data_IF_613570098540
#
_entry.id   IF_613570098540
#
_cell.length_a   1.000
_cell.length_b   1.000
_cell.length_c   1.000
_cell.angle_alpha   90.00
_cell.angle_beta   90.00
_cell.angle_gamma   90.00
#
_symmetry.space_group_name_H-M   'P 1'
#
loop_
_entity.id
_entity.type
_entity.pdbx_description
1 polymer ?
#
# COMPACT_ATOMS: atom_id res chain seq x y z
N UNK A 1 -41.97 30.38 7.39
CA UNK A 1 -41.87 29.23 7.63
C UNK A 1 -40.98 28.80 8.82
N UNK A 2 -40.79 29.19 9.88
CA UNK A 2 -39.71 28.60 11.19
C UNK A 2 -40.38 27.02 11.37
N UNK A 3 -39.17 25.96 11.30
CA UNK A 3 -39.32 24.68 11.28
C UNK A 3 -39.57 24.59 13.28
N UNK A 4 -40.91 24.07 13.12
CA UNK A 4 -41.31 23.61 15.02
C UNK A 4 -40.02 23.34 15.48
N UNK A 5 -39.83 23.35 16.94
CA UNK A 5 -38.12 23.67 17.67
C UNK A 5 -38.05 21.53 17.37
N UNK A 6 -38.77 20.78 17.24
CA UNK A 6 -38.13 19.76 17.24
C UNK A 6 -37.85 18.95 15.58
N UNK A 7 -38.20 19.68 14.76
CA UNK A 7 -37.87 19.63 13.22
C UNK A 7 -36.61 18.80 12.84
N UNK A 8 -35.41 19.42 13.54
CA UNK A 8 -34.28 19.20 13.20
C UNK A 8 -33.97 17.86 14.31
N UNK A 9 -34.43 17.84 15.54
CA UNK A 9 -34.07 15.86 15.82
C UNK A 9 -34.81 15.41 15.08
N UNK A 10 -36.07 15.01 14.88
CA UNK A 10 -36.73 14.54 13.75
C UNK A 10 -36.09 13.70 12.79
N UNK A 11 -35.57 14.83 12.15
CA UNK A 11 -34.80 14.81 10.87
C UNK A 11 -33.61 14.63 10.78
N UNK A 12 -32.99 14.36 12.38
CA UNK A 12 -31.26 13.50 13.05
C UNK A 12 -31.82 12.48 13.09
N UNK A 13 -32.95 11.91 13.94
CA UNK A 13 -33.43 10.86 13.90
C UNK A 13 -33.79 9.56 12.53
N UNK A 14 -34.53 10.05 11.81
CA UNK A 14 -35.00 9.55 10.90
C UNK A 14 -33.63 9.63 9.76
N UNK A 15 -32.41 10.31 9.98
CA UNK A 15 -31.22 10.24 9.40
C UNK A 15 -30.40 8.88 10.33
N UNK A 16 -30.37 8.74 11.24
CA UNK A 16 -29.75 7.96 12.30
C UNK A 16 -30.34 6.74 11.47
N UNK A 17 -31.20 6.40 11.53
CA UNK A 17 -32.62 5.39 10.99
C UNK A 17 -32.27 5.12 9.99
N UNK A 18 -32.06 5.81 8.75
CA UNK A 18 -31.70 5.51 7.68
C UNK A 18 -30.52 4.88 7.05
N UNK A 19 -29.50 5.68 7.87
CA UNK A 19 -27.99 5.12 7.99
C UNK A 19 -27.85 3.22 8.60
N UNK A 20 -28.49 3.55 9.75
CA UNK A 20 -28.56 2.34 10.32
C UNK A 20 -28.93 1.31 9.35
N UNK A 21 -30.55 1.59 8.68
CA UNK A 21 -30.92 0.74 8.02
C UNK A 21 -30.16 -0.02 6.72
N UNK A 22 -29.60 1.50 6.10
CA UNK A 22 -28.77 1.53 4.95
C UNK A 22 -27.12 0.36 5.48
N UNK A 23 -26.64 0.47 6.24
CA UNK A 23 -25.81 -0.12 6.60
C UNK A 23 -25.72 -1.63 7.02
N UNK A 24 -27.20 -2.16 7.47
CA UNK A 24 -27.31 -3.40 7.83
C UNK A 24 -28.47 -4.30 6.47
N UNK A 25 -28.86 -3.43 5.60
CA UNK A 25 -29.18 -4.18 4.14
C UNK A 25 -28.11 -3.97 2.74
N UNK A 26 -27.55 -3.10 3.15
CA UNK A 26 -27.10 -2.76 1.61
C UNK A 26 -24.98 -3.22 2.08
N UNK A 27 -24.50 -4.58 1.15
CA UNK A 27 -23.26 -4.54 1.58
C UNK A 27 -22.67 -3.51 0.63
N UNK A 28 -22.83 -2.52 -0.33
CA UNK A 28 -22.13 -1.62 -0.91
C UNK A 28 -21.95 -0.75 0.21
N UNK A 29 -23.27 0.11 1.07
CA UNK A 29 -22.99 0.82 1.65
C UNK A 29 -22.10 0.33 2.89
N UNK A 30 -21.78 -0.88 3.39
CA UNK A 30 -21.07 -1.23 4.24
C UNK A 30 -19.54 -0.58 3.15
N UNK A 31 -19.02 -0.94 2.44
CA UNK A 31 -18.34 -1.06 1.98
C UNK A 31 -17.60 0.43 1.69
N UNK A 32 -18.64 1.37 1.44
CA UNK A 32 -18.27 2.82 1.23
C UNK A 32 -18.23 3.34 2.45
N UNK A 33 -19.02 3.09 3.28
CA UNK A 33 -18.88 3.58 5.07
C UNK A 33 -17.32 3.49 5.60
N UNK A 34 -17.37 2.23 5.19
CA UNK A 34 -15.26 1.29 5.39
C UNK A 34 -14.41 1.96 4.63
N UNK A 35 -14.59 2.54 3.59
CA UNK A 35 -13.56 2.83 2.87
C UNK A 35 -13.28 4.40 3.00
N UNK A 36 -14.88 5.27 3.39
CA UNK A 36 -14.75 6.40 4.13
C UNK A 36 -13.83 6.40 5.24
N UNK A 37 -14.47 5.75 6.02
CA UNK A 37 -13.56 5.72 7.30
C UNK A 37 -12.11 5.58 7.32
N UNK A 38 -11.67 4.38 6.38
CA UNK A 38 -10.33 4.51 5.82
C UNK A 38 -9.45 5.49 6.17
N UNK A 39 -10.02 6.38 4.55
CA UNK A 39 -9.16 7.20 4.29
C UNK A 39 -9.49 8.64 5.24
N UNK A 40 -10.23 8.90 5.73
CA UNK A 40 -10.96 9.78 6.89
C UNK A 40 -9.89 9.35 7.70
N UNK A 41 -9.70 8.58 8.34
CA UNK A 41 -8.55 8.26 9.47
C UNK A 41 -7.19 8.27 9.20
N UNK A 42 -6.88 7.79 7.84
CA UNK A 42 -5.45 8.20 7.51
C UNK A 42 -5.29 9.76 7.73
N UNK A 43 -6.08 10.69 6.88
CA UNK A 43 -5.78 11.99 6.71
C UNK A 43 -6.13 12.83 8.03
N UNK A 44 -6.59 12.15 8.62
CA UNK A 44 -6.89 12.72 10.77
C UNK A 44 -5.53 12.62 11.18
N UNK A 45 -4.95 11.03 11.18
CA UNK A 45 -4.10 10.89 11.50
C UNK A 45 -2.85 11.18 10.96
N UNK A 46 -2.78 12.06 10.16
CA UNK A 46 -1.59 12.75 8.89
C UNK A 46 -1.72 14.73 9.33
N UNK A 47 -2.97 14.84 9.88
CA UNK A 47 -2.94 16.32 10.82
C UNK A 47 -2.61 16.07 11.78
N UNK A 48 -2.84 15.34 13.06
CA UNK A 48 -1.81 14.62 13.80
C UNK A 48 -0.39 14.30 13.95
N UNK A 49 0.18 13.86 12.94
CA UNK A 49 1.90 13.78 12.64
C UNK A 49 2.46 14.67 11.97
N UNK A 50 1.92 15.62 11.28
CA UNK A 50 2.53 16.81 10.73
C UNK A 50 3.16 17.93 11.64
N UNK A 51 2.65 18.52 12.90
CA UNK A 51 3.11 19.20 14.15
C UNK A 51 4.38 18.59 14.38
N UNK A 52 4.27 17.09 14.63
CA UNK A 52 5.96 15.90 15.26
C UNK A 52 6.79 16.01 14.49
N UNK A 53 6.51 15.31 12.97
CA UNK A 53 7.38 15.58 11.88
C UNK A 53 7.72 17.11 11.54
N UNK A 54 6.63 18.31 11.49
CA UNK A 54 7.46 19.32 11.40
C UNK A 54 8.65 19.84 12.16
N UNK A 55 8.75 19.37 13.39
CA UNK A 55 9.45 20.06 14.62
C UNK A 55 11.19 19.20 13.56
N UNK A 56 11.25 18.07 12.98
CA UNK A 56 12.65 17.47 12.81
C UNK A 56 12.51 17.72 10.95
N UNK A 57 11.57 18.74 10.58
CA UNK A 57 11.54 18.76 9.03
C UNK A 57 11.32 17.58 8.28
N UNK A 58 11.96 17.88 7.09
CA UNK A 58 11.87 16.92 5.69
C UNK A 58 13.07 15.51 6.06
N UNK A 59 12.60 14.43 6.99
CA UNK A 59 13.45 13.47 7.79
C UNK A 59 12.59 12.35 7.29
N UNK A 60 13.34 11.16 6.65
CA UNK A 60 13.05 9.79 6.45
C UNK A 60 12.68 9.11 8.24
N UNK A 61 13.49 9.24 9.41
CA UNK A 61 12.78 8.69 10.63
C UNK A 61 11.94 9.20 10.58
N UNK A 62 10.78 9.80 10.58
CA UNK A 62 9.57 10.39 10.50
C UNK A 62 8.62 9.23 10.16
N UNK A 63 8.96 8.30 9.01
CA UNK A 63 8.26 6.92 8.95
C UNK A 63 8.24 6.52 10.27
N UNK A 64 9.24 5.91 10.97
CA UNK A 64 8.86 5.66 12.20
C UNK A 64 7.55 6.03 13.18
N UNK A 65 6.64 7.26 13.26
CA UNK A 65 6.37 8.30 13.63
C UNK A 65 4.80 7.88 12.44
N UNK A 66 5.05 7.87 11.49
CA UNK A 66 3.65 7.13 10.56
C UNK A 66 3.69 5.83 10.57
N UNK A 67 4.64 4.83 10.45
CA UNK A 67 4.31 3.42 10.88
C UNK A 67 3.32 3.27 11.87
N UNK A 68 4.08 3.92 13.68
CA UNK A 68 3.41 3.93 14.48
C UNK A 68 2.43 4.05 14.46
N UNK A 69 1.17 5.15 13.63
CA UNK A 69 -0.02 6.24 13.82
C UNK A 69 -0.82 5.14 12.53
N UNK A 70 -0.28 4.19 11.97
CA UNK A 70 -0.77 3.76 10.43
C UNK A 70 -1.24 1.79 10.85
N UNK A 71 -0.02 1.80 11.48
CA UNK A 71 0.14 -0.38 11.93
C UNK A 71 -1.25 -0.43 12.84
N UNK A 72 -1.59 0.23 13.83
CA UNK A 72 -3.48 -0.08 14.22
C UNK A 72 -4.35 0.23 13.21
N UNK A 73 -4.34 0.16 12.40
CA UNK A 73 -5.47 0.20 11.67
C UNK A 73 -5.94 -1.08 10.77
N UNK A 74 -4.90 -1.87 10.60
CA UNK A 74 -5.22 -3.27 10.42
C UNK A 74 -5.76 -3.79 11.71
N UNK A 75 -5.93 -3.45 13.02
CA UNK A 75 -6.56 -4.34 13.72
C UNK A 75 -8.26 -3.68 13.67
N UNK A 76 -8.61 -2.38 13.60
CA UNK A 76 -9.69 -2.17 13.18
C UNK A 76 -10.82 -2.95 11.87
N UNK A 77 -9.90 -2.91 11.01
CA UNK A 77 -10.86 -3.89 10.15
C UNK A 77 -10.40 -5.49 10.14
N UNK A 78 -9.30 -5.81 11.13
CA UNK A 78 -9.41 -7.51 11.49
C UNK A 78 -8.80 -8.14 10.34
N UNK A 79 -7.64 -7.09 9.20
CA UNK A 79 -6.63 -7.33 8.44
C UNK A 79 -5.52 -7.91 9.46
N UNK A 80 -5.05 -9.82 9.19
CA UNK A 80 -3.84 -9.79 9.99
C UNK A 80 -2.66 -10.28 8.97
N UNK A 81 -1.93 -9.14 9.21
CA UNK A 81 -0.44 -9.35 7.88
C UNK A 81 0.23 -10.29 8.53
N UNK A 82 0.75 -11.62 7.99
CA UNK A 82 1.73 -12.39 8.01
C UNK A 82 3.10 -12.17 7.15
N UNK A 83 4.28 -11.38 7.66
CA UNK A 83 5.49 -11.17 7.22
C UNK A 83 6.41 -12.43 7.33
N UNK A 84 7.05 -12.95 6.12
CA UNK A 84 7.87 -14.43 6.12
C UNK A 84 8.93 -13.51 5.48
N UNK A 85 10.24 -14.27 5.78
CA UNK A 85 11.31 -13.60 5.28
C UNK A 85 12.37 -12.09 5.50
N UNK A 86 11.56 -11.74 6.31
CA UNK A 86 12.07 -10.09 6.55
C UNK A 86 13.53 -10.39 6.92
N UNK A 87 14.78 -11.73 7.30
CA UNK A 87 15.37 -11.69 7.43
C UNK A 87 16.49 -11.83 5.92
N UNK A 88 16.01 -11.57 5.20
CA UNK A 88 16.47 -11.87 3.53
C UNK A 88 16.88 -10.17 3.43
N UNK A 89 16.31 -9.16 4.18
CA UNK A 89 17.28 -7.45 4.36
C UNK A 89 18.17 -7.52 5.03
N UNK A 90 19.49 -6.99 3.97
CA UNK A 90 20.35 -6.71 3.69
C UNK A 90 21.01 -5.65 5.12
N UNK A 91 21.76 -6.20 6.28
CA UNK A 91 21.61 -5.18 7.27
C UNK A 91 22.68 -3.92 6.71
N UNK A 92 24.06 -4.26 6.37
CA UNK A 92 24.93 -3.95 6.69
C UNK A 92 24.94 -3.12 4.82
N UNK A 93 24.21 -2.97 4.04
CA UNK A 93 24.41 -2.25 2.57
C UNK A 93 23.58 -1.85 2.10
N UNK A 94 23.55 -0.81 0.96
CA UNK A 94 22.36 -0.37 0.88
C UNK A 94 21.46 -1.46 -0.10
N UNK A 95 19.90 -1.56 -0.42
CA UNK A 95 19.48 -1.68 -1.54
C UNK A 95 18.13 -1.53 -1.95
N UNK A 96 18.00 -1.70 -2.98
CA UNK A 96 16.63 -1.31 -3.44
C UNK A 96 15.35 -2.61 -3.22
N UNK A 97 14.24 -2.01 -2.60
CA UNK A 97 13.41 -2.35 -2.53
C UNK A 97 12.65 -2.43 -3.75
N UNK A 98 11.76 -3.44 -4.27
CA UNK A 98 10.67 -3.67 -5.30
C UNK A 98 9.98 -4.34 -4.78
N UNK A 99 8.17 -3.83 -4.93
CA UNK A 99 7.08 -4.62 -4.28
C UNK A 99 6.07 -4.65 -5.89
N UNK A 100 5.09 -5.83 -5.73
CA UNK A 100 3.81 -5.39 -6.15
C UNK A 100 2.84 -4.26 -5.69
N UNK A 101 2.48 -4.02 -6.28
CA UNK A 101 1.18 -2.52 -5.84
C UNK A 101 -0.67 -3.19 -6.45
N UNK A 102 -0.91 -3.30 -5.65
CA UNK A 102 -2.70 -3.78 -5.58
C UNK A 102 -3.90 -2.53 -5.48
N UNK A 103 -3.27 -2.15 -4.22
CA UNK A 103 -4.24 -1.10 -3.85
C UNK A 103 -3.77 -0.34 -2.29
N UNK A 104 -4.46 0.73 -2.27
CA UNK A 104 -4.05 1.54 -1.06
C UNK A 104 -4.43 0.65 0.14
N UNK A 105 -4.71 -0.24 0.30
CA UNK A 105 -4.50 -1.59 1.53
C UNK A 105 -2.86 -1.70 1.69
N UNK A 106 -1.87 -1.60 -0.10
CA UNK A 106 -0.50 -2.03 0.11
C UNK A 106 -0.33 -1.39 1.62
N UNK A 107 -0.42 -0.18 1.92
CA UNK A 107 -0.21 0.86 2.80
C UNK A 107 0.18 0.14 4.22
N UNK A 108 -0.69 -0.60 4.64
CA UNK A 108 -0.80 -1.43 6.02
C UNK A 108 0.57 -2.60 5.55
N UNK A 109 0.62 -3.53 4.68
CA UNK A 109 1.20 -4.41 4.84
C UNK A 109 3.03 -3.72 4.78
N UNK A 110 2.80 -2.70 3.74
CA UNK A 110 4.07 -2.51 3.89
C UNK A 110 4.73 -1.07 4.92
N UNK A 111 4.12 -0.87 5.38
CA UNK A 111 4.24 -0.35 6.87
C UNK A 111 4.76 -1.15 7.53
N UNK A 112 4.49 -2.13 7.64
CA UNK A 112 4.83 -3.67 8.59
C UNK A 112 5.87 -4.20 7.91
N UNK A 113 6.24 -4.19 6.81
CA UNK A 113 7.44 -5.13 6.62
C UNK A 113 8.70 -4.62 6.11
N UNK A 114 8.61 -3.12 6.17
CA UNK A 114 9.83 -1.94 5.67
C UNK A 114 10.92 -2.07 6.92
N UNK A 115 11.63 -1.90 6.39
CA UNK A 115 13.08 -1.31 7.60
C UNK A 115 12.53 0.10 7.89
N UNK A 116 13.80 0.63 9.21
CA UNK A 116 13.16 1.93 9.53
C UNK A 116 13.47 2.94 8.34
N UNK A 117 14.91 2.57 8.02
CA UNK A 117 15.82 3.84 6.65
C UNK A 117 14.95 3.32 5.64
N UNK A 118 14.05 2.76 5.42
CA UNK A 118 13.05 2.79 3.67
C UNK A 118 12.82 4.41 3.45
N UNK A 119 13.20 5.06 1.92
CA UNK A 119 12.52 5.82 1.39
C UNK A 119 11.38 5.65 0.62
N UNK A 120 10.27 5.89 0.94
CA UNK A 120 9.18 5.36 -0.36
C UNK A 120 9.58 6.60 -1.53
N UNK A 121 8.87 6.02 -2.97
CA UNK A 121 8.97 6.41 -3.92
C UNK A 121 7.35 6.56 -4.14
N UNK A 122 7.19 7.81 -4.83
CA UNK A 122 5.50 7.77 -4.72
C UNK A 122 5.05 8.50 -6.21
N UNK A 123 3.86 8.59 -6.76
CA UNK A 123 3.54 9.85 -7.32
C UNK A 123 3.31 10.85 -7.38
N UNK A 124 3.96 12.04 -8.14
CA UNK A 124 3.46 13.35 -7.63
C UNK A 124 2.66 13.49 -7.28
N UNK A 125 1.49 13.42 -7.75
CA UNK A 125 -0.14 13.70 -7.86
C UNK A 125 -0.42 13.45 -5.80
N UNK A 126 0.05 12.77 -5.35
CA UNK A 126 -0.02 12.07 -3.94
C UNK A 126 0.50 13.43 -3.19
N UNK A 127 1.59 13.73 -3.65
CA UNK A 127 1.69 15.01 -2.95
C UNK A 127 0.27 16.46 -2.42
N UNK A 128 -0.32 15.96 -3.21
CA UNK A 128 -1.43 16.83 -3.21
C UNK A 128 -2.50 16.29 -3.09
N UNK A 129 -2.33 15.17 -2.14
CA UNK A 129 -3.81 14.73 -1.05
C UNK A 129 -4.22 14.85 -0.07
N UNK A 130 -4.08 16.14 0.14
CA UNK A 130 -4.17 16.69 1.60
C UNK A 130 -3.09 16.29 2.82
N UNK A 131 -3.29 16.22 3.62
CA UNK A 131 -2.70 16.33 5.07
C UNK A 131 -1.72 14.85 4.82
N UNK A 132 -2.49 14.13 4.27
CA UNK A 132 -1.90 12.62 3.97
C UNK A 132 -0.38 12.71 3.11
N UNK A 133 -0.66 14.02 2.12
CA UNK A 133 0.16 14.15 1.02
C UNK A 133 1.47 14.97 1.83
N UNK A 134 0.98 15.60 2.51
CA UNK A 134 2.60 16.78 3.31
C UNK A 134 3.30 15.80 4.40
N UNK A 135 2.35 14.92 5.02
CA UNK A 135 2.98 14.12 6.30
C UNK A 135 3.82 13.19 5.42
N UNK A 136 3.79 12.53 4.16
CA UNK A 136 4.28 11.66 3.49
C UNK A 136 5.74 12.33 3.55
N UNK A 137 5.79 14.16 2.65
CA UNK A 137 6.64 14.76 2.17
C UNK A 137 7.45 15.40 3.45
N UNK A 138 7.04 15.24 4.70
CA UNK A 138 7.34 15.57 5.74
C UNK A 138 8.42 14.01 5.98
N UNK A 139 7.77 12.99 5.91
CA UNK A 139 8.72 11.94 6.10
C UNK A 139 9.61 11.49 4.98
N UNK A 140 10.22 12.24 4.20
CA UNK A 140 11.33 11.70 3.44
C UNK A 140 10.64 11.50 2.10
N UNK A 141 9.50 11.06 2.16
CA UNK A 141 8.68 10.51 0.64
C UNK A 141 9.86 11.44 -0.76
N UNK A 142 10.14 10.43 -2.05
CA UNK A 142 10.11 11.01 -2.46
C UNK A 142 9.11 11.11 -3.80
N UNK A 143 8.83 12.08 -4.54
CA UNK A 143 7.82 12.23 -5.59
C UNK A 143 8.20 12.69 -6.77
N UNK A 144 8.06 11.34 -7.80
CA UNK A 144 8.26 11.38 -9.64
C UNK A 144 7.04 11.83 -10.10
N UNK A 145 7.01 12.55 -10.83
CA UNK A 145 6.07 12.30 -12.09
C UNK A 145 6.66 11.16 -13.24
N UNK A 146 5.75 10.37 -13.39
CA UNK A 146 5.31 9.44 -14.06
C UNK A 146 5.34 9.60 -15.80
N UNK A 147 4.02 10.47 -15.68
CA UNK A 147 3.52 10.76 -16.96
C UNK A 147 4.22 12.19 -18.23
N UNK A 148 5.26 12.58 -17.19
CA UNK A 148 6.17 13.10 -18.24
C UNK A 148 7.46 11.88 -18.88
N UNK A 149 7.09 10.77 -19.67
CA UNK A 149 7.74 9.68 -19.85
C UNK A 149 9.76 10.06 -19.82
N UNK A 150 9.87 11.40 -20.50
CA UNK A 150 11.38 11.14 -20.13
C UNK A 150 11.72 11.42 -18.95
N UNK A 151 11.53 12.09 -17.88
CA UNK A 151 11.59 12.18 -16.48
C UNK A 151 11.45 11.16 -15.71
N UNK A 152 10.89 10.40 -16.12
CA UNK A 152 10.29 8.74 -15.22
C UNK A 152 11.39 7.90 -15.92
N UNK A 153 11.52 7.89 -17.55
CA UNK A 153 12.68 7.16 -17.99
C UNK A 153 14.26 7.61 -17.23
N UNK A 154 14.03 8.79 -16.97
CA UNK A 154 16.00 9.38 -17.17
C UNK A 154 15.79 9.28 -15.25
N UNK A 155 14.69 9.27 -14.25
CA UNK A 155 15.09 9.16 -12.72
C UNK A 155 15.32 6.94 -12.47
N UNK A 156 14.39 6.72 -13.59
CA UNK A 156 14.28 5.12 -13.39
C UNK A 156 15.87 4.39 -13.87
N UNK A 157 16.59 5.26 -15.24
CA UNK A 157 17.29 4.80 -15.86
C UNK A 157 18.68 5.30 -14.92
N UNK A 158 18.62 6.51 -14.46
CA UNK A 158 19.61 6.89 -13.38
C UNK A 158 19.54 5.67 -12.10
N UNK A 159 18.62 5.79 -11.48
CA UNK A 159 18.39 4.72 -10.22
C UNK A 159 19.03 3.30 -10.98
N UNK A 160 18.48 2.83 -12.10
CA UNK A 160 19.26 1.61 -12.88
C UNK A 160 20.76 1.41 -12.83
N UNK A 161 21.18 3.00 -13.17
CA UNK A 161 22.73 2.89 -13.38
C UNK A 161 22.87 3.29 -12.23
N UNK A 162 22.57 3.71 -11.10
CA UNK A 162 23.25 3.73 -9.78
C UNK A 162 23.30 1.67 -8.88
N UNK A 163 22.47 1.23 -9.35
CA UNK A 163 21.90 0.04 -8.72
C UNK A 163 23.53 -0.95 -9.22
N UNK A 164 23.43 -0.80 -10.35
CA UNK A 164 24.60 -1.35 -11.55
C UNK A 164 26.29 -1.16 -10.91
N UNK A 165 26.40 0.48 -11.35
CA UNK A 165 27.50 0.62 -10.71
C UNK A 165 27.91 0.63 -9.28
N UNK A 166 27.24 0.49 -8.14
CA UNK A 166 27.39 0.57 -6.80
C UNK A 166 26.91 -1.13 -6.35
N UNK A 167 26.79 -2.09 -7.24
CA UNK A 167 26.58 -3.33 -6.79
C UNK A 167 25.00 -3.45 -6.05
N UNK A 168 24.28 -2.59 -5.95
CA UNK A 168 23.45 -2.26 -4.89
C UNK A 168 21.91 -3.45 -5.43
N UNK A 169 22.02 -4.84 -4.33
CA UNK A 169 20.83 -5.78 -4.56
C UNK A 169 19.35 -5.14 -4.69
N UNK A 170 19.01 -5.74 -5.31
CA UNK A 170 17.31 -5.62 -5.50
C UNK A 170 16.74 -6.04 -4.23
N UNK A 171 16.15 -6.08 -3.51
CA UNK A 171 15.20 -6.95 -2.96
C UNK A 171 13.56 -6.72 -2.86
N UNK A 172 12.96 -8.11 -3.53
CA UNK A 172 11.85 -8.18 -3.96
C UNK A 172 10.99 -8.06 -2.49
N UNK A 173 9.37 -7.48 -2.38
CA UNK A 173 8.50 -7.90 -1.84
C UNK A 173 7.51 -8.28 -2.49
N UNK A 174 6.42 -9.36 -2.35
CA UNK A 174 5.46 -9.61 -2.44
C UNK A 174 3.93 -9.47 -1.30
N UNK A 175 3.08 -9.16 -1.53
CA UNK A 175 1.90 -9.18 -1.45
C UNK A 175 1.10 -10.04 -1.68
N UNK A 176 0.27 -10.82 -1.16
CA UNK A 176 -0.59 -11.68 -1.44
C UNK A 176 -2.11 -10.79 -1.85
N UNK A 177 -3.03 -11.61 -2.62
CA UNK A 177 -4.19 -10.47 -3.13
C UNK A 177 -4.69 -10.71 -2.19
N UNK A 178 -5.58 -9.38 -2.19
CA UNK A 178 -7.00 -8.83 -1.23
C UNK A 178 -8.28 -9.93 -1.67
N UNK A 179 -7.92 -10.13 -2.84
CA UNK A 179 -9.49 -10.44 -3.53
C UNK A 179 -10.64 -11.38 -2.46
N UNK A 180 -10.35 -12.01 -1.80
CA UNK A 180 -10.66 -12.87 -0.85
C UNK A 180 -11.37 -11.96 0.11
N UNK A 181 -10.97 -10.90 1.01
CA UNK A 181 -11.46 -9.92 1.53
C UNK A 181 -11.98 -8.38 1.49
N UNK A 182 -11.34 -8.30 -0.11
CA UNK A 182 -10.91 -6.38 -0.50
C UNK A 182 -11.04 -6.74 -2.11
N UNK A 183 -12.54 -5.99 -2.70
CA UNK A 183 -12.47 -6.06 -3.38
C UNK A 183 -13.53 -4.68 -3.81
N UNK A 184 -13.16 -3.89 -4.83
CA UNK A 184 -13.65 -2.54 -5.32
C UNK A 184 -14.87 -2.25 -6.23
N UNK A 185 -14.75 -4.17 -6.92
CA UNK A 185 -15.69 -3.89 -7.95
C UNK A 185 -17.04 -4.58 -7.43
N UNK A 186 -16.86 -5.32 -6.40
CA UNK A 186 -17.69 -6.28 -5.57
C UNK A 186 -18.19 -5.51 -4.42
N UNK A 187 -17.80 -4.13 -4.25
CA UNK A 187 -17.65 -3.46 -3.14
C UNK A 187 -17.93 -4.17 -1.66
N UNK A 188 -16.77 -5.09 -1.83
CA UNK A 188 -16.85 -5.97 -0.87
C UNK A 188 -15.16 -5.27 0.04
N UNK A 189 -15.73 -5.47 1.30
CA UNK A 189 -14.22 -4.69 2.31
C UNK A 189 -14.69 -5.60 3.74
N UNK A 190 -13.82 -6.76 4.00
CA UNK A 190 -14.38 -7.67 5.49
C UNK A 190 -12.96 -7.82 5.83
N UNK A 191 -12.94 -8.60 7.11
CA UNK A 191 -11.46 -8.70 7.69
C UNK A 191 -11.24 -10.01 7.03
N UNK A 192 -9.32 -9.99 6.99
CA UNK A 192 -9.20 -11.19 6.21
C UNK A 192 -7.79 -11.03 6.89
N UNK A 193 -7.35 -12.31 5.76
CA UNK A 193 -4.92 -12.04 5.74
C UNK A 193 -4.95 -11.65 4.87
N UNK A 194 -3.27 -10.59 4.93
CA UNK A 194 -2.37 -10.21 3.99
C UNK A 194 -1.03 -11.11 4.19
N UNK A 195 -0.80 -12.01 3.62
CA UNK A 195 0.84 -12.62 3.09
C UNK A 195 1.40 -11.28 2.60
N UNK A 196 2.48 -11.35 3.26
CA UNK A 196 3.95 -10.22 3.05
C UNK A 196 5.26 -11.17 2.64
N UNK A 197 5.46 -11.10 1.55
CA UNK A 197 7.22 -12.52 1.70
C UNK A 197 8.37 -11.54 0.79
N UNK A 198 9.50 -11.19 1.81
CA UNK A 198 10.81 -10.55 1.32
C UNK A 198 11.30 -11.74 0.65
N UNK A 199 11.45 -11.67 -0.72
CA UNK A 199 12.54 -12.86 -1.54
C UNK A 199 13.72 -12.65 -1.00
N UNK A 200 14.64 -13.72 -1.36
CA UNK A 200 16.56 -13.58 -1.02
C UNK A 200 16.64 -12.25 -2.17
N UNK A 201 17.64 -11.25 -2.20
CA UNK A 201 18.03 -10.13 -2.85
C UNK A 201 18.39 -10.62 -3.74
N UNK A 202 18.31 -10.05 -5.23
CA UNK A 202 19.02 -10.29 -6.08
C UNK A 202 20.19 -9.25 -6.40
N UNK A 203 21.33 -10.38 -6.54
CA UNK A 203 22.75 -9.26 -6.85
C UNK A 203 22.53 -8.68 -7.99
N UNK A 204 23.32 -7.27 -8.60
CA UNK A 204 23.69 -6.79 -9.84
C UNK A 204 25.15 -6.51 -10.08
N UNK A 205 25.94 -7.68 -9.13
CA UNK A 205 27.20 -7.55 -9.28
C UNK A 205 27.61 -8.13 -11.44
N UNK A 206 28.42 -7.62 -12.02
CA UNK A 206 29.07 -7.53 -13.15
C UNK A 206 27.66 -7.36 -14.05
N UNK A 207 26.57 -6.62 -13.82
CA UNK A 207 25.35 -6.17 -14.39
C UNK A 207 25.96 -4.97 -15.11
N UNK A 208 25.32 -5.15 -16.54
CA UNK A 208 25.39 -3.85 -17.60
C UNK A 208 24.13 -3.05 -17.99
N UNK A 209 24.12 -2.04 -17.92
CA UNK A 209 22.93 -1.10 -18.39
C UNK A 209 21.67 -1.90 -19.60
N UNK A 210 22.57 -2.76 -20.52
CA UNK A 210 21.97 -3.38 -21.62
C UNK A 210 21.05 -4.70 -20.56
N UNK A 211 21.55 -5.05 -19.66
CA UNK A 211 20.78 -6.34 -18.86
C UNK A 211 19.88 -5.77 -18.25
N UNK A 212 19.98 -5.01 -18.08
CA UNK A 212 18.57 -4.35 -17.01
C UNK A 212 16.88 -4.66 -17.79
N UNK A 213 16.49 -4.93 -19.17
CA UNK A 213 15.44 -5.71 -19.26
C UNK A 213 15.21 -6.98 -18.69
N UNK A 214 16.85 -8.05 -18.67
CA UNK A 214 16.46 -8.48 -18.77
C UNK A 214 16.86 -9.00 -16.94
N UNK A 215 17.22 -8.26 -16.34
CA UNK A 215 16.70 -8.33 -14.93
C UNK A 215 15.37 -8.20 -14.43
N UNK A 216 15.09 -6.73 -15.09
CA UNK A 216 13.33 -6.40 -14.53
C UNK A 216 12.71 -7.41 -14.86
N UNK A 217 13.14 -8.36 -15.73
CA UNK A 217 11.84 -9.52 -16.59
C UNK A 217 11.79 -10.88 -15.69
N UNK A 218 13.14 -11.33 -15.32
CA UNK A 218 13.71 -12.31 -14.33
C UNK A 218 13.31 -11.77 -12.78
N UNK A 219 13.11 -10.43 -11.85
CA UNK A 219 12.57 -10.28 -10.71
C UNK A 219 11.14 -10.20 -10.85
N UNK A 220 10.39 -9.95 -11.85
CA UNK A 220 9.08 -9.97 -12.00
C UNK A 220 8.29 -11.35 -12.12
N UNK A 221 9.25 -11.74 -12.95
CA UNK A 221 8.87 -13.66 -12.69
C UNK A 221 8.31 -14.40 -11.34
N UNK A 222 10.07 -14.28 -11.32
CA UNK A 222 9.84 -14.67 -9.29
C UNK A 222 8.84 -13.95 -8.65
N UNK A 223 8.53 -12.92 -8.75
CA UNK A 223 7.35 -11.86 -7.89
C UNK A 223 6.19 -12.53 -8.54
N UNK A 224 5.88 -13.09 -9.52
CA UNK A 224 4.78 -13.25 -10.13
C UNK A 224 4.42 -14.57 -9.57
N UNK A 225 5.44 -15.81 -9.48
CA UNK A 225 5.12 -16.75 -9.10
C UNK A 225 4.74 -16.92 -7.94
N UNK A 226 5.53 -16.30 -6.92
CA UNK A 226 5.19 -16.15 -5.57
C UNK A 226 4.27 -15.80 -5.45
N UNK A 227 3.69 -14.28 -5.76
CA UNK A 227 2.06 -14.03 -6.10
C UNK A 227 1.59 -14.40 -5.80
N UNK A 228 1.51 -15.75 -7.02
CA UNK A 228 0.36 -16.91 -7.26
C UNK A 228 -0.09 -18.21 -6.31
N UNK A 229 1.65 -18.07 -6.13
CA UNK A 229 1.58 -19.11 -5.08
C UNK A 229 0.37 -18.48 -3.56
N UNK A 230 0.84 -17.29 -2.52
CA UNK A 230 0.56 -16.76 -1.61
C UNK A 230 -0.78 -16.30 -1.64
N UNK A 231 -1.23 -16.09 -2.58
CA UNK A 231 -2.84 -16.07 -3.36
C UNK A 231 -3.62 -16.90 -3.42
N UNK A 232 -2.93 -18.27 -3.83
CA UNK A 232 -3.95 -19.49 -3.47
C UNK A 232 -4.28 -19.57 -2.46
N UNK A 233 -2.77 -20.20 -1.40
CA UNK A 233 -2.68 -20.39 0.01
C UNK A 233 -3.77 -19.36 0.87
N UNK A 234 -4.49 -18.20 0.52
CA UNK A 234 -5.28 -18.30 0.87
C UNK A 234 -7.22 -18.84 1.18
N UNK A 235 -6.89 -19.22 0.08
CA UNK A 235 -8.39 -19.87 -0.58
C UNK A 235 -8.21 -21.37 0.50
N UNK A 236 -9.10 -21.08 1.41
CA UNK A 236 -9.18 -22.48 2.36
C UNK A 236 -9.91 -23.40 1.32
N UNK A 237 -9.29 -24.67 1.15
CA UNK A 237 -10.34 -25.69 0.50
C UNK A 237 -11.73 -25.77 0.06
N UNK A 238 -11.97 -24.91 -0.96
CA UNK A 238 -12.95 -24.54 -1.16
C UNK A 238 -12.60 -24.58 -3.30
N UNK A 239 -13.21 -25.94 -3.91
CA UNK A 239 -13.17 -25.85 -5.34
C UNK A 239 -13.90 -24.66 -5.90
N UNK A 240 -13.04 -23.45 -5.75
CA UNK A 240 -13.28 -22.25 -7.09
C UNK A 240 -12.54 -21.54 -7.68
N UNK A 241 -11.93 -22.19 -8.46
CA UNK A 241 -10.84 -21.59 -9.43
C UNK A 241 -10.60 -22.51 -10.75
N UNK A 242 -12.04 -22.75 -11.17
CA UNK A 242 -12.02 -23.25 -12.74
C UNK A 242 -12.83 -22.41 -13.46
N UNK A 243 -12.18 -21.20 -13.79
CA UNK A 243 -12.20 -20.36 -14.66
C UNK A 243 -10.69 -19.67 -15.41
N UNK A 244 -10.39 -19.56 -16.49
CA UNK A 244 -9.10 -18.68 -16.70
C UNK A 244 -10.08 -17.23 -17.58
N UNK A 245 -9.90 -16.37 -16.80
CA UNK A 245 -10.68 -15.05 -17.02
C UNK A 245 -11.15 -14.36 -15.98
N UNK A 246 -9.80 -13.50 -15.21
CA UNK A 246 -10.57 -12.44 -14.77
C UNK A 246 -8.93 -12.25 -13.20
N UNK A 247 -7.94 -13.09 -13.56
CA UNK A 247 -7.07 -12.60 -12.33
C UNK A 247 -6.78 -11.10 -12.64
N UNK A 248 -7.21 -9.97 -12.05
CA UNK A 248 -6.95 -8.57 -11.73
C UNK A 248 -5.59 -8.55 -11.67
N UNK A 249 -4.52 -8.77 -12.85
CA UNK A 249 -3.72 -8.10 -13.09
C UNK A 249 -2.71 -7.41 -11.73
N UNK A 250 -2.32 -7.55 -11.12
CA UNK A 250 -1.42 -6.66 -10.16
C UNK A 250 -0.58 -5.64 -11.42
N UNK A 251 -0.80 -4.58 -10.98
CA UNK A 251 0.62 -3.47 -11.71
C UNK A 251 1.67 -3.92 -10.91
N UNK A 252 2.70 -5.34 -11.29
CA UNK A 252 3.48 -5.64 -11.28
C UNK A 252 4.67 -4.50 -11.80
#
# INVERSE_FOLDING_TARGET
>A
MELWPGAWTTLLLLLLLLLSTLWFCSPSAKYFFKMAFYNGWILFLAILAIPVCAVRGRNVENMKILRLMLLHIKYLYGIRVEVRGAQHFPPTQPYVVVSNHQSSLDLLGMMEVLPDRCVPIAKRELLWAGSAGLACWLAGVIFIDRKRTGDAISVMSEVAQTLLTQDVPIVPIVMSSYQDFYCKKERRFTSGRCQVRVLSPVPTEGLTPDDVPALADRVRHSMLTVFREISTDGLGGGDCLKKPGGAGEARL
#
